data_IF_074875696516
#
_entry.id   IF_074875696516
#
_cell.length_a   1.000
_cell.length_b   1.000
_cell.length_c   1.000
_cell.angle_alpha   90.00
_cell.angle_beta   90.00
_cell.angle_gamma   90.00
#
_symmetry.space_group_name_H-M   'P 1'
#
loop_
_entity.id
_entity.type
_entity.pdbx_description
1 polymer ?
#
# COMPACT_ATOMS: atom_id res chain seq x y z
N UNK A 1 33.75 48.86 2.72
CA UNK A 1 34.67 48.74 1.79
C UNK A 1 35.37 47.93 2.37
N UNK A 2 35.78 47.03 3.00
CA UNK A 2 36.75 46.53 3.48
C UNK A 2 38.22 45.84 2.43
N UNK A 3 38.05 45.77 1.78
CA UNK A 3 38.98 45.92 0.19
C UNK A 3 39.44 47.14 -0.16
N UNK A 4 40.63 47.24 -0.41
CA UNK A 4 41.63 48.44 -1.20
C UNK A 4 41.35 47.97 -3.18
N UNK A 5 41.22 48.75 -3.71
CA UNK A 5 41.30 48.88 -5.00
C UNK A 5 42.44 47.48 -5.58
N UNK A 6 43.80 47.22 -5.07
CA UNK A 6 44.40 46.18 -5.24
C UNK A 6 44.04 45.00 -4.63
N UNK A 7 43.02 44.97 -3.54
CA UNK A 7 42.70 43.89 -2.77
C UNK A 7 41.87 42.72 -3.74
N UNK A 8 41.60 41.32 -3.69
CA UNK A 8 40.86 40.32 -4.42
C UNK A 8 40.16 39.55 -3.30
N UNK A 9 39.52 38.90 -3.75
CA UNK A 9 38.06 37.83 -2.45
C UNK A 9 37.76 37.30 -3.77
N UNK A 10 38.24 35.66 -3.50
CA UNK A 10 37.97 34.47 -4.35
C UNK A 10 36.84 33.30 -3.62
N UNK A 11 35.90 33.01 -3.72
CA UNK A 11 35.04 32.01 -3.31
C UNK A 11 35.29 30.70 -3.64
N UNK A 12 35.16 29.83 -2.73
CA UNK A 12 36.06 28.21 -3.15
C UNK A 12 34.92 27.60 -3.20
N UNK A 13 33.59 27.57 -3.35
CA UNK A 13 32.57 26.97 -2.66
C UNK A 13 32.28 25.19 -2.78
N UNK A 14 33.25 24.71 -3.50
CA UNK A 14 34.19 23.31 -3.28
C UNK A 14 34.48 22.73 -1.69
N UNK A 15 35.38 24.20 -1.28
CA UNK A 15 35.72 23.65 0.02
C UNK A 15 34.92 24.69 1.22
N UNK A 16 34.06 24.85 1.04
CA UNK A 16 33.28 26.00 1.76
C UNK A 16 34.33 27.16 2.07
N UNK A 17 35.26 27.56 1.24
CA UNK A 17 36.53 28.52 1.98
C UNK A 17 36.46 30.07 0.78
N UNK A 18 36.27 31.28 1.55
CA UNK A 18 37.02 32.69 1.14
C UNK A 18 38.20 33.00 1.49
N UNK A 19 39.21 33.09 0.31
CA UNK A 19 40.90 33.89 0.08
C UNK A 19 40.42 35.05 -0.01
N UNK A 20 41.17 35.77 0.52
CA UNK A 20 41.19 37.08 0.69
C UNK A 20 42.99 37.40 0.50
N UNK A 21 42.90 38.58 -0.72
CA UNK A 21 44.04 38.96 -0.50
C UNK A 21 43.90 40.28 -0.52
N UNK A 22 44.73 40.85 0.53
CA UNK A 22 44.55 42.47 1.62
C UNK A 22 45.56 42.94 2.18
N UNK A 23 46.02 44.13 2.54
CA UNK A 23 46.67 44.35 3.58
C UNK A 23 46.28 43.96 4.86
N UNK A 24 47.19 43.72 5.96
CA UNK A 24 47.43 42.89 6.98
C UNK A 24 46.31 43.62 8.25
N UNK A 25 46.28 45.29 7.87
CA UNK A 25 44.71 46.01 8.30
C UNK A 25 43.52 45.55 8.34
N UNK A 26 43.47 44.92 7.03
CA UNK A 26 42.26 44.99 6.26
C UNK A 26 42.05 43.30 6.48
N UNK A 27 42.97 42.46 6.64
CA UNK A 27 43.02 40.86 7.31
C UNK A 27 41.92 40.97 8.52
N UNK A 28 42.96 41.25 9.57
CA UNK A 28 42.54 41.69 11.12
C UNK A 28 40.61 41.97 11.05
N UNK A 29 40.49 43.08 10.30
CA UNK A 29 39.23 43.76 10.36
C UNK A 29 38.44 42.64 9.66
N UNK A 30 38.85 41.70 8.44
CA UNK A 30 37.88 40.64 7.86
C UNK A 30 37.98 39.63 8.86
N UNK A 31 38.98 39.14 9.60
CA UNK A 31 38.99 38.41 10.48
C UNK A 31 37.89 38.60 11.63
N UNK A 32 37.79 39.55 12.31
CA UNK A 32 36.50 39.97 13.41
C UNK A 32 35.42 39.85 13.08
N UNK A 33 35.51 40.40 11.65
CA UNK A 33 33.95 40.23 10.88
C UNK A 33 33.64 38.91 10.62
N UNK A 34 34.34 38.15 10.07
CA UNK A 34 33.87 36.64 9.95
C UNK A 34 33.84 35.74 11.28
N UNK A 35 34.48 36.27 12.31
CA UNK A 35 34.48 35.87 13.97
C UNK A 35 32.85 35.77 14.74
N UNK A 36 32.47 37.17 14.12
CA UNK A 36 31.08 37.50 13.90
C UNK A 36 30.02 37.45 13.27
N UNK A 37 30.20 36.67 12.41
CA UNK A 37 29.30 36.41 11.29
C UNK A 37 28.72 34.53 11.03
N UNK A 38 30.26 34.33 11.16
CA UNK A 38 30.38 32.36 11.01
C UNK A 38 30.07 31.77 12.35
N UNK A 39 28.70 32.14 13.62
CA UNK A 39 27.95 31.67 14.65
C UNK A 39 26.98 31.08 14.08
N UNK A 40 27.20 29.52 14.86
CA UNK A 40 25.65 29.17 14.70
C UNK A 40 24.57 29.63 14.78
N UNK A 41 24.46 31.15 15.39
CA UNK A 41 22.87 31.62 16.18
C UNK A 41 22.57 32.35 14.97
N UNK A 42 23.44 33.10 13.89
CA UNK A 42 23.59 33.88 12.83
C UNK A 42 23.41 33.10 11.33
N UNK A 43 23.42 31.82 11.36
CA UNK A 43 23.83 31.26 10.41
C UNK A 43 22.71 29.89 10.16
N UNK A 44 21.73 29.94 11.18
CA UNK A 44 21.04 28.94 11.28
C UNK A 44 19.80 29.48 10.41
N UNK A 45 19.29 28.55 9.79
CA UNK A 45 17.90 28.56 9.37
C UNK A 45 17.51 27.03 9.36
N UNK A 46 15.86 27.53 8.51
CA UNK A 46 15.24 26.32 8.48
C UNK A 46 14.91 26.06 7.16
N UNK A 47 14.70 24.97 6.95
CA UNK A 47 14.82 24.39 5.22
C UNK A 47 13.43 23.00 5.37
N UNK A 48 13.03 22.98 4.07
CA UNK A 48 12.15 21.54 3.93
C UNK A 48 12.49 21.05 2.77
N UNK A 49 12.46 19.37 2.97
CA UNK A 49 12.90 18.92 1.89
C UNK A 49 11.76 17.72 1.69
N UNK A 50 11.19 17.74 0.80
CA UNK A 50 10.26 16.86 0.24
C UNK A 50 11.13 15.78 -0.28
N UNK A 51 10.19 14.26 0.31
CA UNK A 51 11.54 12.87 -0.29
C UNK A 51 10.03 12.08 -1.21
N UNK A 52 10.93 12.49 -2.62
CA UNK A 52 9.54 11.71 -3.40
C UNK A 52 9.53 10.37 -3.54
N UNK A 53 10.88 9.76 -3.75
CA UNK A 53 11.36 7.91 -4.32
C UNK A 53 11.98 7.51 -3.22
N UNK A 54 12.77 7.88 -2.37
CA UNK A 54 13.07 6.82 -0.78
C UNK A 54 12.02 7.37 0.40
N UNK A 55 12.12 6.25 0.98
CA UNK A 55 11.24 6.01 2.36
C UNK A 55 11.83 7.65 3.75
N UNK A 56 10.72 7.83 4.17
CA UNK A 56 10.87 9.43 4.80
C UNK A 56 11.56 8.92 5.75
N UNK A 57 11.34 7.66 6.56
CA UNK A 57 12.67 7.04 7.50
C UNK A 57 13.76 6.93 7.83
N UNK A 58 13.99 6.60 6.34
CA UNK A 58 15.35 6.01 5.43
C UNK A 58 16.23 7.63 5.29
N UNK A 59 15.52 8.42 4.98
CA UNK A 59 16.06 9.72 4.86
C UNK A 59 16.16 10.44 6.19
N UNK A 60 15.45 10.49 6.52
CA UNK A 60 15.34 11.14 8.24
C UNK A 60 16.59 10.50 8.50
N UNK A 61 17.08 9.21 9.00
CA UNK A 61 18.22 8.89 9.80
C UNK A 61 19.64 9.17 8.75
N UNK A 62 19.60 9.39 7.91
CA UNK A 62 21.01 9.59 7.12
C UNK A 62 20.84 11.23 7.26
N UNK A 63 19.56 12.14 7.02
CA UNK A 63 19.64 13.46 7.69
C UNK A 63 20.38 13.74 9.34
N UNK A 64 19.23 12.45 10.05
CA UNK A 64 20.21 13.04 11.34
C UNK A 64 21.87 12.60 11.40
N UNK A 65 22.45 11.61 10.76
CA UNK A 65 24.06 11.41 11.09
C UNK A 65 24.21 12.76 10.14
N UNK A 66 23.69 13.59 9.58
CA UNK A 66 24.72 14.43 8.71
C UNK A 66 24.62 16.06 9.05
N UNK A 67 23.38 15.88 10.43
CA UNK A 67 23.45 17.21 11.43
C UNK A 67 24.28 18.19 12.28
N UNK A 68 24.17 19.18 12.07
CA UNK A 68 25.27 19.84 12.98
C UNK A 68 25.14 19.41 14.74
N UNK A 69 26.01 19.91 15.86
CA UNK A 69 25.71 19.64 17.08
C UNK A 69 23.89 20.47 17.79
N UNK A 70 23.87 21.50 16.95
CA UNK A 70 22.59 22.17 17.12
C UNK A 70 21.55 21.78 16.50
N UNK A 71 21.61 20.80 15.39
CA UNK A 71 20.66 21.11 14.16
C UNK A 71 19.64 20.35 14.66
N UNK A 72 18.60 20.06 14.31
CA UNK A 72 17.09 19.79 14.79
C UNK A 72 16.35 19.37 13.17
N UNK A 73 15.80 17.91 13.33
CA UNK A 73 14.85 17.50 12.65
C UNK A 73 13.74 17.06 12.73
N UNK A 74 12.66 17.20 12.42
CA UNK A 74 11.05 16.86 12.74
C UNK A 74 10.84 16.19 11.20
N UNK A 75 10.10 15.31 10.77
CA UNK A 75 9.24 14.45 10.50
C UNK A 75 7.91 14.82 10.04
N UNK A 76 7.34 15.04 8.85
CA UNK A 76 6.30 14.80 8.98
C UNK A 76 5.47 14.11 7.65
N UNK A 77 4.70 13.10 7.99
CA UNK A 77 4.78 12.07 7.01
C UNK A 77 3.45 12.32 6.31
N UNK A 78 2.46 13.15 6.30
CA UNK A 78 1.63 13.68 5.84
C UNK A 78 1.43 14.04 4.67
N UNK A 79 2.92 15.11 4.55
CA UNK A 79 3.26 16.17 3.21
C UNK A 79 4.72 15.17 2.81
N UNK A 80 4.73 13.81 3.68
CA UNK A 80 6.15 13.13 3.02
C UNK A 80 7.22 14.29 2.82
N UNK A 81 7.97 15.06 4.33
CA UNK A 81 8.52 16.27 4.32
C UNK A 81 9.52 16.12 5.69
N UNK A 82 11.02 16.31 5.51
CA UNK A 82 11.69 16.77 6.51
C UNK A 82 11.52 17.77 6.64
N UNK A 83 11.69 18.40 7.90
CA UNK A 83 11.94 19.97 7.99
C UNK A 83 13.50 19.91 8.75
N UNK A 84 14.36 20.91 8.39
CA UNK A 84 15.69 21.01 9.17
C UNK A 84 15.96 22.16 9.69
N UNK A 85 16.34 22.23 10.78
CA UNK A 85 16.67 23.43 11.19
C UNK A 85 18.33 23.58 11.68
N UNK A 86 19.32 23.71 11.01
CA UNK A 86 20.39 23.89 10.71
C UNK A 86 21.44 25.17 10.27
N UNK A 87 22.53 25.24 10.37
CA UNK A 87 23.43 26.22 10.11
C UNK A 87 23.15 26.19 8.30
N UNK A 88 23.33 27.11 7.78
CA UNK A 88 22.92 27.09 5.78
C UNK A 88 24.36 25.92 5.38
N UNK A 89 25.39 25.97 5.90
CA UNK A 89 26.22 25.19 4.80
C UNK A 89 26.28 23.59 4.93
N UNK A 90 25.33 22.89 6.70
CA UNK A 90 24.92 21.75 6.92
C UNK A 90 23.75 21.59 5.87
N UNK A 91 22.78 22.48 5.95
CA UNK A 91 21.41 22.49 5.11
C UNK A 91 21.91 22.59 3.07
N UNK A 92 23.10 22.87 3.08
CA UNK A 92 23.55 22.71 1.91
C UNK A 92 24.38 21.89 1.27
N UNK A 93 25.01 20.75 2.16
CA UNK A 93 25.49 19.35 2.87
C UNK A 93 24.27 18.22 2.44
N UNK A 94 23.25 18.47 3.29
CA UNK A 94 22.19 17.73 3.42
C UNK A 94 21.17 17.90 2.13
N UNK A 95 21.50 19.25 1.62
CA UNK A 95 20.36 19.42 0.14
C UNK A 95 21.55 18.79 -1.23
N UNK A 96 22.33 18.93 -1.01
CA UNK A 96 22.62 17.52 -1.99
C UNK A 96 23.19 16.08 -1.78
N UNK A 97 23.17 16.01 -0.63
CA UNK A 97 22.90 14.52 -0.27
C UNK A 97 21.78 13.81 -0.50
N UNK A 98 20.89 14.64 -0.25
CA UNK A 98 18.80 14.17 -0.29
C UNK A 98 18.84 14.42 -1.47
N UNK A 99 19.27 15.03 -2.72
CA UNK A 99 18.79 15.31 -3.80
C UNK A 99 19.77 14.28 -4.83
N UNK A 100 20.79 14.14 -4.13
CA UNK A 100 21.29 12.30 -4.95
C UNK A 100 20.69 11.17 -4.51
N UNK A 101 20.45 11.51 -3.37
CA UNK A 101 19.77 10.19 -3.20
C UNK A 101 18.72 9.70 -3.59
N UNK A 102 17.47 10.67 -3.29
CA UNK A 102 16.09 10.94 -3.44
C UNK A 102 15.83 11.01 -5.63
N UNK A 103 16.63 9.72 -5.96
CA UNK A 103 16.71 9.65 -7.27
C UNK A 103 15.83 8.55 -7.61
N UNK A 104 14.67 8.55 -8.64
CA UNK A 104 13.70 7.84 -9.23
C UNK A 104 14.75 6.25 -9.76
N UNK A 105 14.69 5.29 -8.82
CA UNK A 105 15.78 4.06 -9.08
C UNK A 105 14.54 2.57 -9.23
N UNK A 106 14.22 2.98 -10.37
CA UNK A 106 12.84 1.70 -10.95
C UNK A 106 13.34 -0.10 -10.33
N UNK A 107 12.28 -0.53 -9.85
CA UNK A 107 12.29 -1.85 -10.31
C UNK A 107 10.82 -2.44 -10.80
N UNK A 108 11.30 -3.47 -11.57
CA UNK A 108 10.11 -4.18 -12.30
C UNK A 108 9.58 -5.09 -11.11
N UNK A 109 8.25 -5.68 -10.94
CA UNK A 109 7.92 -6.28 -10.26
C UNK A 109 6.47 -7.19 -10.96
N UNK A 110 6.49 -8.41 -11.30
CA UNK A 110 5.00 -9.30 -11.91
C UNK A 110 4.44 -9.87 -10.72
N UNK A 111 3.13 -9.06 -10.49
CA UNK A 111 1.98 -9.60 -9.53
C UNK A 111 1.30 -10.45 -10.15
N UNK A 112 1.28 -11.60 -10.44
CA UNK A 112 -0.05 -13.04 -10.44
C UNK A 112 -0.72 -12.42 -9.47
N UNK A 113 -2.21 -12.36 -10.46
CA UNK A 113 -3.79 -11.60 -9.59
C UNK A 113 -4.66 -13.44 -9.73
N UNK A 114 -4.89 -13.29 -8.65
CA UNK A 114 -5.69 -15.36 -8.74
C UNK A 114 -6.92 -15.23 -8.83
N UNK A 115 -7.66 -14.29 -8.06
CA UNK A 115 -8.93 -14.35 -7.44
C UNK A 115 -9.46 -12.74 -7.71
N UNK A 116 -9.12 -11.87 -7.63
CA UNK A 116 -9.30 -10.30 -7.92
C UNK A 116 -9.69 -9.72 -9.32
N UNK A 117 -10.71 -9.07 -9.88
CA UNK A 117 -10.56 -8.80 -11.30
C UNK A 117 -9.17 -7.44 -11.16
N UNK A 118 -9.02 -8.24 -12.23
CA UNK A 118 -7.59 -7.61 -13.04
C UNK A 118 -7.53 -6.17 -13.04
N UNK A 119 -8.43 -5.70 -13.38
CA UNK A 119 -8.61 -4.55 -13.87
C UNK A 119 -9.24 -3.31 -12.54
N UNK A 120 -9.70 -3.80 -11.48
CA UNK A 120 -9.96 -3.12 -9.82
C UNK A 120 -8.56 -3.08 -9.51
N UNK A 121 -7.79 -4.13 -9.54
CA UNK A 121 -6.37 -4.09 -8.71
C UNK A 121 -5.42 -3.05 -9.67
N UNK A 122 -5.59 -2.65 -10.92
CA UNK A 122 -4.84 -1.66 -11.61
C UNK A 122 -4.87 -0.62 -10.96
N UNK A 123 -6.57 -0.03 -10.86
CA UNK A 123 -6.91 1.00 -10.52
C UNK A 123 -6.51 1.47 -9.50
N UNK A 124 -6.59 0.54 -8.48
CA UNK A 124 -6.12 0.91 -7.09
C UNK A 124 -4.68 0.99 -7.17
N UNK A 125 -3.82 0.08 -7.59
CA UNK A 125 -2.35 0.07 -8.19
C UNK A 125 -1.96 1.43 -8.40
N UNK A 126 -2.34 2.09 -9.55
CA UNK A 126 -2.27 3.41 -10.16
C UNK A 126 -2.55 4.19 -9.00
N UNK A 127 -3.08 4.70 -8.16
CA UNK A 127 -3.58 5.64 -6.74
C UNK A 127 -2.42 5.79 -6.04
N UNK A 128 -1.40 4.59 -6.25
CA UNK A 128 -0.48 4.43 -5.17
C UNK A 128 0.66 4.35 -5.89
N UNK A 129 1.02 4.67 -7.24
CA UNK A 129 2.07 5.02 -8.26
C UNK A 129 3.07 5.78 -7.31
N UNK A 130 4.29 6.10 -7.62
CA UNK A 130 5.25 7.54 -7.84
C UNK A 130 4.65 7.93 -9.27
N UNK A 131 5.27 9.48 -8.68
CA UNK A 131 5.13 10.03 -10.16
C UNK A 131 5.41 10.05 -11.35
N UNK A 132 6.64 8.53 -11.59
CA UNK A 132 7.24 8.15 -12.58
C UNK A 132 6.74 6.78 -12.44
N UNK A 133 6.08 6.03 -11.50
CA UNK A 133 5.90 4.54 -11.59
C UNK A 133 4.89 4.36 -12.74
N UNK A 134 4.99 3.01 -13.45
CA UNK A 134 3.81 2.62 -13.79
C UNK A 134 3.28 1.24 -13.89
N UNK A 135 2.17 0.90 -14.54
CA UNK A 135 1.52 -0.24 -14.10
C UNK A 135 1.12 -0.71 -15.49
N UNK A 136 0.82 -2.27 -16.04
CA UNK A 136 0.80 -2.55 -17.01
C UNK A 136 0.10 -3.97 -16.71
N UNK A 137 -1.29 -4.16 -17.62
CA UNK A 137 -2.04 -5.11 -17.13
C UNK A 137 -1.69 -6.50 -18.57
N UNK A 138 -1.36 -7.65 -18.20
CA UNK A 138 -0.88 -8.78 -18.76
C UNK A 138 -2.40 -9.66 -18.93
N UNK A 139 -2.89 -9.49 -20.00
CA UNK A 139 -4.64 -10.52 -19.44
C UNK A 139 -3.97 -12.46 -19.80
N UNK A 140 -3.48 -12.27 -20.50
CA UNK A 140 -3.12 -13.34 -20.86
C UNK A 140 -2.84 -14.50 -19.88
N UNK A 141 -1.62 -13.72 -18.75
CA UNK A 141 -1.67 -14.75 -17.82
C UNK A 141 -1.93 -14.06 -16.40
N UNK A 142 -3.01 -13.10 -16.66
CA UNK A 142 -3.82 -12.07 -15.49
C UNK A 142 -2.50 -11.97 -14.43
N UNK A 143 -1.58 -10.53 -14.83
CA UNK A 143 -0.66 -10.89 -14.36
C UNK A 143 -0.50 -8.77 -14.72
N UNK A 144 -0.19 -8.32 -13.21
CA UNK A 144 0.15 -6.87 -13.48
C UNK A 144 1.41 -6.61 -13.48
N UNK A 145 2.13 -6.06 -14.35
CA UNK A 145 3.48 -5.68 -13.86
C UNK A 145 3.78 -4.09 -13.78
N UNK A 146 4.40 -4.03 -12.54
CA UNK A 146 4.60 -2.74 -12.16
C UNK A 146 6.19 -2.56 -11.69
N UNK A 147 6.38 -1.09 -12.66
CA UNK A 147 7.01 -0.69 -12.16
C UNK A 147 7.54 0.71 -11.65
N UNK A 148 8.46 0.49 -10.32
CA UNK A 148 8.19 1.76 -9.27
C UNK A 148 9.54 1.38 -8.63
N UNK A 149 9.30 2.89 -7.52
CA UNK A 149 10.03 2.56 -6.31
C UNK A 149 10.15 1.83 -5.43
N UNK A 150 11.39 1.35 -4.54
CA UNK A 150 11.16 0.00 -3.88
C UNK A 150 9.79 0.27 -2.62
N UNK A 151 10.04 1.67 -2.27
CA UNK A 151 8.94 2.28 -1.22
C UNK A 151 7.29 1.87 -1.60
N UNK A 152 7.34 2.07 -2.99
CA UNK A 152 5.44 1.99 -3.94
C UNK A 152 5.54 0.88 -3.81
N UNK A 153 6.60 0.18 -4.37
CA UNK A 153 6.15 -1.60 -4.19
C UNK A 153 6.03 -2.39 -2.69
N UNK A 154 6.78 -2.05 -1.98
CA UNK A 154 6.27 -2.35 -0.37
C UNK A 154 5.12 -2.20 -0.48
N UNK A 155 4.29 -1.26 -0.46
CA UNK A 155 2.89 -0.66 -0.26
C UNK A 155 2.03 -2.01 -1.32
N UNK A 156 2.24 -1.70 -2.68
CA UNK A 156 1.75 -2.52 -3.40
C UNK A 156 1.45 -3.85 -2.99
N UNK A 157 2.67 -4.64 -2.32
CA UNK A 157 2.63 -6.15 -2.33
C UNK A 157 1.10 -5.91 -1.03
N UNK A 158 1.26 -5.00 0.16
CA UNK A 158 0.08 -5.57 0.95
C UNK A 158 -0.93 -5.23 0.14
N UNK A 159 -1.24 -3.80 -0.58
CA UNK A 159 -2.59 -3.82 -1.36
C UNK A 159 -3.18 -4.86 -2.03
N UNK A 160 -2.23 -5.63 -2.66
CA UNK A 160 -2.60 -6.93 -3.41
C UNK A 160 -2.68 -8.03 -2.99
N UNK A 161 -2.20 -8.05 -1.77
CA UNK A 161 -2.61 -9.58 -0.52
C UNK A 161 -3.86 -9.10 0.18
N UNK A 162 -4.26 -7.95 0.21
CA UNK A 162 -5.55 -7.54 0.54
C UNK A 162 -6.71 -7.83 -0.37
N UNK A 163 -6.10 -7.24 -1.47
CA UNK A 163 -7.68 -7.56 -2.48
C UNK A 163 -7.68 -9.04 -3.34
N UNK A 164 -6.39 -9.09 -3.28
CA UNK A 164 -6.45 -10.78 -3.97
C UNK A 164 -6.94 -12.06 -3.31
N UNK A 165 -8.04 -11.70 -2.86
CA UNK A 165 -8.67 -13.05 -1.92
C UNK A 165 -9.90 -13.44 -2.69
N UNK A 166 -10.71 -14.69 -2.21
CA UNK A 166 -11.60 -15.56 -2.73
C UNK A 166 -12.97 -14.61 -2.73
N UNK A 167 -12.87 -13.94 -1.85
CA UNK A 167 -14.30 -13.13 -1.42
C UNK A 167 -14.63 -11.84 -2.58
N UNK A 168 -12.98 -11.08 -3.25
CA UNK A 168 -13.20 -10.19 -4.26
C UNK A 168 -13.47 -11.13 -5.97
N UNK A 169 -13.68 -12.31 -5.86
CA UNK A 169 -13.43 -13.33 -7.18
C UNK A 169 -14.72 -12.87 -7.32
N UNK A 170 -14.75 -12.22 -8.83
CA UNK A 170 -15.74 -11.74 -9.01
C UNK A 170 -16.43 -13.05 -10.50
N UNK A 171 -17.73 -13.40 -10.87
CA UNK A 171 -18.10 -13.83 -11.68
C UNK A 171 -18.27 -13.18 -12.80
N UNK A 172 -18.45 -13.24 -14.43
CA UNK A 172 -19.47 -12.29 -15.44
C UNK A 172 -20.77 -12.81 -15.17
N UNK A 173 -21.86 -12.43 -15.86
CA UNK A 173 -23.32 -12.26 -15.90
C UNK A 173 -23.42 -13.77 -16.16
N UNK A 174 -24.17 -14.46 -15.78
CA UNK A 174 -24.57 -15.94 -16.01
C UNK A 174 -26.25 -16.71 -15.63
N UNK A 175 -26.43 -17.31 -16.55
CA UNK A 175 -28.23 -17.71 -16.19
C UNK A 175 -28.11 -19.53 -16.16
N UNK A 176 -29.58 -19.54 -15.35
CA UNK A 176 -29.50 -21.15 -15.72
C UNK A 176 -30.54 -21.61 -15.32
N UNK A 177 -31.02 -21.99 -15.93
CA UNK A 177 -32.87 -22.84 -15.36
C UNK A 177 -33.16 -23.95 -15.51
N UNK A 178 -33.64 -24.55 -14.23
CA UNK A 178 -33.72 -26.16 -13.87
C UNK A 178 -33.14 -26.68 -13.82
N UNK A 179 -31.60 -26.50 -13.32
CA UNK A 179 -30.04 -27.28 -13.40
C UNK A 179 -30.06 -27.92 -12.32
N UNK A 180 -29.62 -29.39 -12.55
CA UNK A 180 -29.27 -29.90 -11.28
C UNK A 180 -28.28 -29.07 -10.13
N UNK A 181 -28.00 -28.93 -9.14
CA UNK A 181 -27.33 -28.18 -8.49
C UNK A 181 -25.67 -28.71 -8.03
N UNK A 182 -25.80 -30.18 -7.97
CA UNK A 182 -23.94 -30.35 -8.67
C UNK A 182 -23.27 -30.18 -10.20
N UNK A 183 -24.54 -30.04 -10.66
CA UNK A 183 -23.91 -29.24 -12.61
C UNK A 183 -23.84 -28.04 -12.45
N UNK A 184 -24.38 -27.11 -11.44
CA UNK A 184 -24.19 -25.67 -11.05
C UNK A 184 -23.14 -25.69 -10.45
N UNK A 185 -22.94 -26.20 -9.22
CA UNK A 185 -21.25 -26.57 -8.81
C UNK A 185 -20.12 -26.79 -10.17
N UNK A 186 -20.48 -27.45 -10.25
CA UNK A 186 -19.34 -27.92 -11.49
C UNK A 186 -19.01 -26.76 -12.58
N UNK A 187 -20.23 -26.01 -13.18
CA UNK A 187 -19.85 -24.70 -13.84
C UNK A 187 -19.80 -23.70 -13.09
N UNK A 188 -19.66 -23.39 -11.50
CA UNK A 188 -18.62 -22.17 -10.86
C UNK A 188 -17.17 -22.86 -10.69
N UNK A 189 -17.16 -24.14 -10.35
CA UNK A 189 -15.96 -24.83 -10.06
C UNK A 189 -14.91 -24.61 -11.20
N UNK A 190 -15.64 -24.65 -13.12
CA UNK A 190 -14.91 -24.43 -14.26
C UNK A 190 -14.66 -23.58 -14.34
N UNK A 191 -15.50 -22.57 -13.96
CA UNK A 191 -15.57 -20.68 -14.47
C UNK A 191 -14.61 -20.25 -13.64
N UNK A 192 -14.68 -20.60 -12.26
CA UNK A 192 -13.76 -19.96 -11.40
C UNK A 192 -12.26 -20.52 -10.99
N UNK A 193 -12.03 -21.70 -11.51
CA UNK A 193 -11.12 -22.49 -11.29
C UNK A 193 -10.76 -22.72 -9.76
N UNK A 194 -11.69 -22.45 -8.87
CA UNK A 194 -12.07 -23.12 -7.80
C UNK A 194 -12.36 -24.53 -7.40
N UNK A 195 -11.91 -24.91 -6.51
CA UNK A 195 -12.07 -26.64 -6.51
C UNK A 195 -13.58 -26.89 -5.38
N UNK A 196 -14.96 -27.02 -6.00
CA UNK A 196 -15.73 -27.13 -5.58
C UNK A 196 -16.48 -28.48 -5.05
N UNK A 197 -16.09 -29.28 -3.89
CA UNK A 197 -16.28 -30.33 -3.20
C UNK A 197 -18.04 -30.51 -3.10
N UNK A 198 -18.51 -31.40 -3.38
CA UNK A 198 -20.04 -31.69 -3.09
C UNK A 198 -20.38 -33.18 -2.98
N UNK A 199 -20.40 -33.54 -1.92
CA UNK A 199 -21.10 -34.84 -1.45
C UNK A 199 -22.46 -35.41 -1.90
N UNK A 200 -22.53 -36.78 -2.22
CA UNK A 200 -23.68 -37.31 -2.52
C UNK A 200 -24.59 -36.83 -1.98
N UNK A 201 -24.99 -36.57 -0.49
CA UNK A 201 -26.50 -35.97 -0.17
C UNK A 201 -26.64 -34.31 -0.63
N UNK A 202 -25.24 -34.11 -1.82
CA UNK A 202 -26.12 -32.50 -2.22
C UNK A 202 -27.28 -32.76 -3.40
N UNK A 203 -28.00 -32.49 -3.38
CA UNK A 203 -29.24 -32.77 -4.09
C UNK A 203 -30.47 -30.97 -4.34
N UNK A 204 -30.81 -30.91 -5.93
CA UNK A 204 -31.52 -29.65 -5.74
C UNK A 204 -31.68 -29.35 -7.18
N UNK A 205 -32.46 -28.78 -7.29
CA UNK A 205 -32.91 -27.94 -8.67
C UNK A 205 -32.92 -26.11 -9.01
N UNK A 206 -32.14 -25.92 -9.21
CA UNK A 206 -31.84 -24.32 -9.12
C UNK A 206 -31.80 -23.50 -10.72
N UNK A 207 -32.43 -22.39 -10.61
CA UNK A 207 -32.67 -21.69 -11.49
C UNK A 207 -32.23 -20.15 -11.02
N UNK A 208 -31.26 -19.65 -11.73
CA UNK A 208 -31.07 -18.42 -11.19
C UNK A 208 -30.92 -17.41 -12.58
N UNK A 209 -30.23 -16.00 -12.22
CA UNK A 209 -30.06 -15.11 -13.44
C UNK A 209 -29.38 -14.01 -12.72
N UNK A 210 -28.25 -14.34 -12.95
CA UNK A 210 -27.13 -13.18 -12.79
C UNK A 210 -26.79 -11.72 -13.61
N UNK A 211 -27.85 -10.51 -13.91
CA UNK A 211 -27.43 -9.86 -14.83
C UNK A 211 -26.17 -9.42 -15.00
N UNK A 212 -25.19 -8.90 -13.52
CA UNK A 212 -24.33 -8.30 -13.16
C UNK A 212 -23.29 -9.44 -13.00
N UNK A 213 -21.92 -8.74 -13.02
CA UNK A 213 -20.84 -9.49 -12.32
C UNK A 213 -21.18 -9.97 -10.32
N UNK A 214 -20.80 -10.84 -10.41
CA UNK A 214 -21.42 -11.24 -8.72
C UNK A 214 -20.43 -12.08 -7.90
N UNK A 215 -20.21 -11.42 -6.48
CA UNK A 215 -18.91 -12.47 -5.93
C UNK A 215 -19.39 -14.29 -6.07
N UNK A 216 -18.50 -14.61 -6.39
CA UNK A 216 -18.41 -16.11 -6.40
C UNK A 216 -18.64 -16.82 -5.34
N UNK A 217 -18.25 -16.62 -4.08
CA UNK A 217 -19.27 -16.68 -2.43
C UNK A 217 -20.41 -16.30 -2.41
N UNK A 218 -20.67 -15.31 -3.03
CA UNK A 218 -21.96 -14.74 -2.87
C UNK A 218 -23.38 -15.87 -3.93
N UNK A 219 -22.51 -16.00 -4.80
CA UNK A 219 -23.63 -17.04 -6.01
C UNK A 219 -23.77 -18.10 -5.26
N UNK A 220 -22.66 -18.85 -4.67
CA UNK A 220 -22.82 -20.47 -3.48
C UNK A 220 -23.84 -19.80 -2.76
N UNK A 221 -23.73 -19.36 -1.94
CA UNK A 221 -24.62 -18.26 -0.80
C UNK A 221 -26.33 -18.77 -1.19
N UNK A 222 -26.53 -18.19 -2.37
CA UNK A 222 -28.18 -18.24 -3.35
C UNK A 222 -27.89 -19.14 -3.78
N UNK A 223 -27.30 -20.25 -4.15
CA UNK A 223 -28.02 -21.52 -4.80
C UNK A 223 -28.01 -22.60 -3.34
N UNK A 224 -27.44 -22.01 -2.59
CA UNK A 224 -27.50 -23.71 -1.61
C UNK A 224 -28.52 -23.06 -0.47
N UNK A 225 -28.42 -21.34 0.16
CA UNK A 225 -29.41 -21.46 1.08
C UNK A 225 -30.61 -22.01 0.91
N UNK A 226 -31.62 -22.51 -0.47
CA UNK A 226 -33.04 -22.93 -0.29
C UNK A 226 -32.81 -24.67 -0.07
N UNK A 227 -31.82 -25.12 0.16
CA UNK A 227 -31.37 -26.20 0.27
C UNK A 227 -31.32 -26.79 1.76
N UNK A 228 -30.68 -25.58 3.05
CA UNK A 228 -30.05 -25.85 3.81
C UNK A 228 -28.53 -26.28 3.84
N UNK A 229 -27.82 -26.12 2.55
CA UNK A 229 -26.45 -26.61 2.60
C UNK A 229 -25.63 -25.06 3.11
N UNK A 230 -24.94 -24.86 3.77
CA UNK A 230 -23.28 -24.11 3.46
C UNK A 230 -22.25 -24.52 2.96
N UNK A 231 -21.22 -24.02 2.99
CA UNK A 231 -20.17 -24.04 2.44
C UNK A 231 -18.88 -23.79 3.32
N UNK A 232 -17.45 -24.27 3.56
CA UNK A 232 -16.47 -24.07 3.76
C UNK A 232 -15.39 -23.81 3.34
N UNK A 233 -14.52 -22.52 3.46
CA UNK A 233 -13.65 -22.21 2.29
C UNK A 233 -12.44 -22.83 3.13
N UNK A 234 -11.43 -23.42 2.03
CA UNK A 234 -9.71 -23.61 2.79
C UNK A 234 -8.97 -23.41 1.35
N UNK A 235 -8.67 -22.36 1.44
CA UNK A 235 -7.47 -21.56 0.09
C UNK A 235 -8.95 -21.60 -0.92
N UNK A 236 -8.22 -22.50 -2.12
CA UNK A 236 -9.05 -22.76 -2.91
C UNK A 236 -9.68 -23.25 -3.40
N UNK A 237 -10.35 -24.23 -1.89
CA UNK A 237 -11.63 -25.39 -2.18
C UNK A 237 -12.38 -24.84 -1.11
N UNK A 238 -13.52 -25.32 -1.79
CA UNK A 238 -14.75 -25.05 -1.69
C UNK A 238 -15.55 -26.30 -1.32
N UNK A 239 -15.78 -26.35 0.04
CA UNK A 239 -16.42 -27.88 0.74
C UNK A 239 -17.79 -27.24 0.59
N UNK A 240 -18.79 -27.90 0.17
CA UNK A 240 -20.40 -27.45 0.58
C UNK A 240 -20.99 -28.77 1.39
N UNK A 241 -21.43 -28.73 2.47
CA UNK A 241 -22.56 -29.79 3.32
C UNK A 241 -23.79 -29.41 3.44
N UNK A 242 -24.64 -29.85 4.32
CA UNK A 242 -25.92 -29.71 5.04
C UNK A 242 -25.61 -29.44 6.05
N UNK A 243 -26.20 -28.56 6.22
CA UNK A 243 -26.59 -27.43 7.60
C UNK A 243 -26.55 -28.09 8.45
N UNK A 244 -25.75 -28.68 10.17
CA UNK A 244 -26.27 -29.40 10.84
C UNK A 244 -27.42 -29.23 11.49
N UNK A 245 -28.38 -30.13 11.56
CA UNK A 245 -29.54 -29.88 12.27
C UNK A 245 -28.99 -30.05 13.95
N UNK A 246 -29.38 -29.10 14.61
CA UNK A 246 -29.37 -29.14 15.98
C UNK A 246 -30.32 -29.28 16.95
N UNK A 247 -30.02 -30.48 17.54
CA UNK A 247 -31.06 -30.89 19.23
C UNK A 247 -30.74 -30.38 20.29
N UNK A 248 -32.00 -29.26 20.69
CA UNK A 248 -31.98 -29.45 22.03
C UNK A 248 -33.07 -29.47 22.93
N UNK A 249 -32.88 -30.14 23.98
CA UNK A 249 -33.98 -30.78 24.73
C UNK A 249 -34.71 -29.17 25.52
N UNK A 250 -35.70 -29.47 25.33
CA UNK A 250 -36.23 -27.82 26.46
C UNK A 250 -37.41 -28.82 27.35
N UNK A 251 -36.56 -28.34 29.16
CA UNK A 251 -37.87 -29.06 29.94
C UNK A 251 -38.82 -27.84 29.82
N UNK A 252 -40.11 -28.62 30.27
CA UNK A 252 -41.74 -27.89 29.91
C UNK A 252 -41.30 -27.68 31.95
N UNK A 253 -41.92 -25.89 32.48
CA UNK A 253 -42.01 -26.27 34.01
C UNK A 253 -43.93 -26.49 34.03
N UNK A 254 -44.30 -26.01 32.93
CA UNK A 254 -46.06 -25.81 33.51
C UNK A 254 -47.01 -26.33 32.61
N UNK A 255 -46.67 -26.60 30.99
CA UNK A 255 -47.51 -27.22 29.74
C UNK A 255 -47.09 -28.52 30.01
N UNK A 256 -48.05 -29.34 29.23
CA UNK A 256 -47.82 -31.43 29.66
C UNK A 256 -47.29 -31.00 27.53
N UNK A 257 -46.31 -31.55 27.39
CA UNK A 257 -45.71 -31.62 26.43
C UNK A 257 -46.48 -32.42 25.01
N UNK A 258 -47.34 -32.90 25.20
CA UNK A 258 -48.39 -33.51 24.04
C UNK A 258 -49.30 -32.16 24.19
N UNK A 259 -49.72 -31.57 24.64
CA UNK A 259 -50.23 -30.18 24.68
C UNK A 259 -50.16 -28.83 23.36
N UNK A 260 -48.42 -28.93 23.61
CA UNK A 260 -48.13 -28.28 22.92
C UNK A 260 -47.71 -28.61 21.55
N UNK A 261 -47.89 -29.87 21.55
CA UNK A 261 -47.05 -30.19 19.74
C UNK A 261 -47.65 -29.74 18.66
N UNK A 262 -49.26 -29.67 18.88
CA UNK A 262 -49.91 -29.31 18.01
C UNK A 262 -49.61 -28.00 17.32
N UNK A 263 -48.65 -27.01 18.50
CA UNK A 263 -48.65 -25.84 17.74
C UNK A 263 -47.06 -25.14 17.27
N UNK A 264 -46.23 -26.70 16.97
CA UNK A 264 -44.37 -26.92 17.08
C UNK A 264 -45.01 -27.29 15.37
N UNK A 265 -45.38 -28.40 15.09
CA UNK A 265 -45.90 -28.64 13.92
C UNK A 265 -46.65 -27.81 13.08
#
# INVERSE_FOLDING_TARGET
DYLTPEGDLEVREDKNEILVKASSYSLEKIDHLLAELDTPSKQMKKEKFLIKYISLEGAADLVKESLSPQGTLKIDPSSSTLTVEDTSYHLLQIEKMVTKLDTFQPQKRIYKINFAPLSLVATRVEDLLSDKGTAEIQEETSSLVVVDVRKNLKILNKLIEELDTIENQLIPPFDFKGLDLKEVLTLLSTKTGLTIIAPPEVKGKVSARFERPIPVLKALEIVLEPYNYEYQVMDNIIRVSPIPLLSQNFTLKSALASEIESSLK
#
